data_IF_964381240735
#
_entry.id   IF_964381240735
#
_cell.length_a   1.000
_cell.length_b   1.000
_cell.length_c   1.000
_cell.angle_alpha   90.00
_cell.angle_beta   90.00
_cell.angle_gamma   90.00
#
_symmetry.space_group_name_H-M   'P 1'
#
loop_
_entity.id
_entity.type
_entity.pdbx_description
1 polymer ?
#
# COMPACT_ATOMS: atom_id res chain seq x y z
N UNK A 1 -5.51 -19.83 3.79
CA UNK A 1 -6.21 -19.20 2.54
C UNK A 1 -5.04 -18.20 2.30
N UNK A 2 -4.47 -18.34 1.55
CA UNK A 2 -3.03 -17.47 0.99
C UNK A 2 -2.58 -16.07 1.41
N UNK A 3 -3.98 -15.85 1.01
CA UNK A 3 -3.81 -13.82 1.55
C UNK A 3 -3.62 -13.60 3.17
N UNK A 4 -4.58 -14.18 3.90
CA UNK A 4 -4.13 -14.20 5.03
C UNK A 4 -2.45 -14.52 5.57
N UNK A 5 -2.22 -16.08 4.88
CA UNK A 5 -0.49 -16.18 5.49
C UNK A 5 -0.18 -14.86 5.17
N UNK A 6 -0.12 -14.25 3.71
CA UNK A 6 0.41 -13.22 3.54
C UNK A 6 0.42 -11.75 4.48
N UNK A 7 -1.09 -11.83 4.65
CA UNK A 7 -1.07 -10.37 5.61
C UNK A 7 -0.91 -10.59 7.28
N UNK A 8 -0.63 -11.92 7.53
CA UNK A 8 0.03 -12.08 8.73
C UNK A 8 1.24 -11.20 8.91
N UNK A 9 2.40 -11.50 7.69
CA UNK A 9 3.49 -10.92 7.85
C UNK A 9 3.31 -9.55 7.53
N UNK A 10 2.56 -8.51 7.09
CA UNK A 10 2.14 -7.31 6.23
C UNK A 10 1.32 -6.53 7.04
N UNK A 11 0.52 -6.92 7.62
CA UNK A 11 -0.41 -6.59 8.92
C UNK A 11 0.62 -5.95 10.36
N UNK A 12 0.88 -4.33 10.33
CA UNK A 12 0.99 -3.41 11.37
C UNK A 12 2.05 -2.10 10.56
N UNK A 13 2.72 -1.35 11.48
CA UNK A 13 3.08 -0.76 11.12
C UNK A 13 4.68 -0.61 10.55
N UNK A 14 4.77 -0.30 9.24
CA UNK A 14 6.46 -0.30 8.79
C UNK A 14 6.63 1.00 8.46
N UNK A 15 8.07 1.37 9.34
CA UNK A 15 8.49 2.95 9.12
C UNK A 15 10.43 2.31 8.41
N UNK A 16 10.46 3.06 7.53
CA UNK A 16 11.65 2.80 6.53
C UNK A 16 11.89 4.52 5.63
N UNK A 17 13.21 3.96 5.03
CA UNK A 17 13.19 4.98 3.98
C UNK A 17 13.54 4.89 2.63
N UNK A 18 13.36 5.62 1.75
CA UNK A 18 13.39 5.57 0.54
C UNK A 18 14.13 6.66 -0.78
N UNK A 19 13.89 6.37 -1.66
CA UNK A 19 14.69 7.19 -2.85
C UNK A 19 13.76 7.66 -4.02
N UNK A 20 13.38 8.85 -4.33
CA UNK A 20 12.51 9.04 -5.22
C UNK A 20 13.30 9.52 -7.06
N UNK A 21 13.19 9.30 -7.89
CA UNK A 21 13.89 9.34 -8.64
C UNK A 21 12.95 9.25 -10.23
N UNK A 22 12.55 9.93 -11.57
CA UNK A 22 11.97 10.24 -12.37
C UNK A 22 12.95 10.65 -13.75
N UNK A 23 13.22 10.58 -15.00
CA UNK A 23 13.53 10.94 -15.92
C UNK A 23 12.80 12.31 -16.53
N UNK A 24 13.46 13.72 -16.83
CA UNK A 24 14.87 13.77 -17.17
C UNK A 24 15.73 13.93 -16.05
N UNK A 25 15.37 14.32 -14.69
CA UNK A 25 15.83 15.54 -13.78
C UNK A 25 16.18 14.29 -12.85
N UNK A 26 17.70 14.39 -12.24
CA UNK A 26 18.43 14.56 -11.05
C UNK A 26 17.91 15.80 -10.84
N UNK A 27 16.92 15.86 -9.68
CA UNK A 27 17.56 15.39 -7.67
C UNK A 27 16.67 13.82 -7.97
N UNK A 28 17.57 13.16 -6.93
CA UNK A 28 17.08 12.02 -6.29
C UNK A 28 16.72 13.03 -5.36
N UNK A 29 15.38 12.65 -4.40
CA UNK A 29 14.69 13.01 -3.10
C UNK A 29 14.58 11.73 -1.97
N UNK A 30 15.40 11.84 -0.81
CA UNK A 30 15.22 11.03 0.11
C UNK A 30 14.45 11.35 1.05
N UNK A 31 13.41 10.12 1.42
CA UNK A 31 11.98 10.28 2.21
C UNK A 31 12.47 8.81 3.18
N UNK A 32 10.92 9.59 4.24
CA UNK A 32 10.97 9.00 5.28
C UNK A 32 10.00 8.23 5.05
N UNK A 33 9.50 6.86 5.32
CA UNK A 33 7.71 6.69 5.14
C UNK A 33 7.46 5.81 6.25
N UNK A 34 5.98 6.10 6.54
CA UNK A 34 5.42 5.18 7.36
C UNK A 34 4.42 4.85 6.48
N UNK A 35 3.86 3.58 6.66
CA UNK A 35 3.16 2.77 5.92
C UNK A 35 1.86 2.06 7.35
N UNK A 36 1.31 2.25 6.99
CA UNK A 36 -0.04 1.06 8.15
C UNK A 36 -0.97 0.94 7.38
N UNK A 37 -0.66 -0.74 7.78
CA UNK A 37 -1.92 -1.42 7.27
C UNK A 37 -2.49 -2.52 8.02
N UNK A 38 -3.59 -2.64 8.26
CA UNK A 38 -4.41 -2.76 9.29
C UNK A 38 -5.99 -3.41 8.05
N UNK A 39 -6.68 -4.09 8.84
CA UNK A 39 -8.15 -5.33 8.73
C UNK A 39 -9.08 -3.60 8.29
N UNK A 40 -9.31 -3.87 7.25
CA UNK A 40 -10.61 -3.07 6.80
C UNK A 40 -11.92 -3.58 7.22
N UNK A 41 -13.18 -2.63 7.85
CA UNK A 41 -14.32 -2.96 7.74
C UNK A 41 -15.58 -2.88 6.89
N UNK A 42 -16.35 -4.20 6.71
CA UNK A 42 -15.72 -5.51 6.78
C UNK A 42 -14.55 -6.06 7.03
N UNK A 43 -14.75 -7.39 7.88
CA UNK A 43 -13.39 -8.03 7.70
C UNK A 43 -13.60 -9.22 8.34
N UNK A 44 -13.67 -10.39 7.44
CA UNK A 44 -13.98 -11.68 7.59
C UNK A 44 -13.43 -12.87 6.57
N UNK A 45 -14.02 -14.67 6.92
CA UNK A 45 -13.81 -14.97 5.62
C UNK A 45 -13.92 -15.05 4.41
N UNK A 46 -14.54 -14.58 4.07
CA UNK A 46 -15.47 -14.15 2.90
C UNK A 46 -14.81 -12.45 1.97
N UNK A 47 -14.22 -11.84 3.51
CA UNK A 47 -14.29 -10.32 3.25
C UNK A 47 -12.92 -9.99 3.38
N UNK A 48 -11.82 -10.19 2.48
CA UNK A 48 -10.38 -10.18 2.51
C UNK A 48 -9.87 -9.11 2.03
N UNK A 49 -10.21 -7.70 3.02
CA UNK A 49 -9.93 -6.95 2.39
C UNK A 49 -9.16 -5.60 3.68
N UNK A 50 -7.52 -5.45 3.01
CA UNK A 50 -7.41 -4.28 4.76
C UNK A 50 -7.11 -3.44 3.67
N UNK A 51 -7.40 -1.58 5.26
CA UNK A 51 -6.69 -0.81 4.64
C UNK A 51 -5.35 -0.65 4.74
N UNK A 52 -5.05 0.44 4.25
CA UNK A 52 -3.50 1.36 4.13
C UNK A 52 -3.99 2.78 4.05
N UNK A 53 -2.48 3.54 4.98
CA UNK A 53 -2.53 4.52 4.50
C UNK A 53 -0.70 4.85 4.94
N UNK A 54 -0.62 5.85 3.73
CA UNK A 54 1.39 5.53 3.44
C UNK A 54 1.48 7.11 4.14
N UNK A 55 2.57 7.85 4.68
CA UNK A 55 3.14 8.79 4.38
C UNK A 55 4.10 8.99 4.03
N UNK A 56 4.88 9.93 3.37
CA UNK A 56 6.02 10.03 3.09
C UNK A 56 6.43 11.38 3.40
N UNK A 57 7.88 11.59 3.80
CA UNK A 57 8.33 12.78 4.60
C UNK A 57 9.89 13.07 4.28
N UNK A 58 10.33 14.27 3.53
CA UNK A 58 11.76 14.72 3.93
C UNK A 58 12.38 14.20 4.43
N UNK A 59 13.56 13.10 4.65
CA UNK A 59 14.01 12.63 5.56
C UNK A 59 14.88 13.89 5.99
N UNK A 60 15.15 14.73 5.39
CA UNK A 60 16.34 16.14 5.94
C UNK A 60 14.98 17.47 6.78
N UNK A 61 14.27 17.54 6.14
CA UNK A 61 13.50 18.52 7.05
C UNK A 61 12.39 18.33 7.53
N UNK A 62 11.55 16.79 7.46
CA UNK A 62 10.54 16.22 7.65
C UNK A 62 9.14 16.94 7.53
N UNK A 63 9.79 17.60 6.89
CA UNK A 63 8.11 18.20 5.23
C UNK A 63 6.98 17.40 4.90
N UNK A 64 6.40 17.55 4.86
CA UNK A 64 5.26 16.36 4.38
C UNK A 64 5.71 16.42 2.87
N UNK A 65 5.43 15.23 2.03
CA UNK A 65 5.99 14.86 0.37
C UNK A 65 4.68 14.46 0.05
N UNK A 66 4.12 13.85 0.65
CA UNK A 66 2.65 12.51 0.03
C UNK A 66 2.70 12.19 1.08
N UNK A 67 0.92 12.11 0.26
CA UNK A 67 0.79 10.59 1.62
C UNK A 67 -0.78 9.92 0.31
N UNK A 68 -0.84 8.83 0.37
CA UNK A 68 -1.56 8.14 -0.26
C UNK A 68 -2.61 7.07 1.30
N UNK A 69 -4.00 6.52 0.73
CA UNK A 69 -4.52 5.68 1.36
C UNK A 69 -5.80 5.12 0.57
N UNK A 70 -6.06 3.79 0.95
CA UNK A 70 -7.25 3.20 0.35
C UNK A 70 -7.06 1.84 1.10
N UNK A 71 -7.57 0.77 -0.20
CA UNK A 71 -7.83 -0.73 0.30
C UNK A 71 -6.89 -1.81 -0.65
N UNK A 72 -6.57 -2.91 0.00
CA UNK A 72 -6.21 -4.47 -0.59
C UNK A 72 -7.46 -5.08 -0.69
N UNK A 73 -7.88 -5.26 -1.90
CA UNK A 73 -8.42 -6.13 -1.78
C UNK A 73 -8.45 -7.74 -2.41
N UNK A 74 -8.28 -8.95 -1.71
CA UNK A 74 -8.14 -10.09 -1.90
C UNK A 74 -9.41 -11.03 -2.40
N UNK A 75 -9.93 -10.86 -3.74
CA UNK A 75 -10.81 -11.51 -4.36
C UNK A 75 -10.63 -12.99 -4.16
N UNK A 76 -11.58 -13.76 -3.24
CA UNK A 76 -11.80 -15.08 -2.90
C UNK A 76 -12.25 -16.02 -4.39
N UNK A 77 -12.81 -15.31 -5.22
CA UNK A 77 -13.25 -16.17 -6.64
C UNK A 77 -12.38 -17.07 -7.30
N UNK A 78 -11.05 -16.52 -7.15
CA UNK A 78 -10.00 -16.97 -7.80
C UNK A 78 -8.74 -17.69 -6.79
N UNK A 79 -9.48 -18.49 -5.96
CA UNK A 79 -9.02 -19.70 -4.79
C UNK A 79 -8.15 -20.23 -5.52
N UNK A 80 -7.51 -20.13 -6.97
CA UNK A 80 -6.14 -21.02 -7.36
C UNK A 80 -5.57 -20.10 -8.14
N UNK A 81 -5.72 -18.62 -8.18
CA UNK A 81 -4.78 -17.34 -9.77
C UNK A 81 -5.38 -16.54 -8.20
N UNK A 82 -4.65 -16.16 -7.35
CA UNK A 82 -4.20 -14.99 -6.60
C UNK A 82 -4.06 -13.76 -7.13
N UNK A 83 -6.01 -12.93 -6.93
CA UNK A 83 -5.61 -11.83 -7.70
C UNK A 83 -5.86 -10.86 -7.08
N UNK A 84 -5.16 -9.69 -6.79
CA UNK A 84 -5.44 -8.38 -5.53
C UNK A 84 -5.50 -7.22 -6.25
N UNK A 85 -6.43 -6.44 -5.70
CA UNK A 85 -6.76 -4.93 -6.72
C UNK A 85 -6.28 -4.05 -5.41
N UNK A 86 -5.88 -2.99 -5.52
CA UNK A 86 -5.06 -2.04 -5.11
C UNK A 86 -5.94 -0.87 -5.44
N UNK A 87 -6.97 -0.29 -4.45
CA UNK A 87 -7.48 1.17 -4.53
C UNK A 87 -7.02 2.12 -3.75
N UNK A 88 -6.30 3.20 -4.19
CA UNK A 88 -5.69 4.53 -3.88
C UNK A 88 -6.54 5.95 -3.83
N UNK A 89 -6.43 6.50 -3.27
CA UNK A 89 -6.61 8.01 -3.24
C UNK A 89 -5.17 8.81 -2.96
N UNK A 90 -4.66 9.75 -3.19
CA UNK A 90 -3.94 10.84 -2.95
C UNK A 90 -4.28 12.36 -3.27
N UNK A 91 -3.86 12.84 -2.39
CA UNK A 91 -4.00 14.61 -1.49
C UNK A 91 -3.88 15.27 -3.06
N UNK A 92 -3.38 14.79 -3.99
CA UNK A 92 -2.84 15.24 -5.63
C UNK A 92 -4.08 15.48 -6.22
N UNK A 93 -5.12 15.26 -6.27
CA UNK A 93 -6.29 14.83 -7.03
C UNK A 93 -6.45 13.53 -7.43
N UNK A 94 -5.76 12.64 -7.80
CA UNK A 94 -5.65 11.04 -8.20
C UNK A 94 -6.16 10.26 -7.69
N UNK A 95 -6.69 9.15 -8.23
CA UNK A 95 -7.07 8.05 -8.13
C UNK A 95 -6.49 6.74 -8.88
N UNK A 96 -6.62 6.01 -8.48
CA UNK A 96 -5.44 4.71 -8.93
C UNK A 96 -6.38 3.51 -8.54
N UNK A 97 -6.75 2.49 -9.48
CA UNK A 97 -7.22 1.06 -9.55
C UNK A 97 -5.98 0.54 -9.99
N UNK A 98 -5.49 -0.45 -9.06
CA UNK A 98 -3.96 -1.19 -9.76
C UNK A 98 -4.84 -2.77 -9.31
N UNK A 99 -4.86 -3.68 -10.41
CA UNK A 99 -4.98 -4.84 -11.09
C UNK A 99 -3.85 -5.97 -10.50
N UNK A 100 -3.77 -6.82 -9.83
CA UNK A 100 -2.24 -7.57 -10.50
C UNK A 100 -2.74 -8.70 -9.41
N UNK A 101 -1.31 -9.65 -9.33
CA UNK A 101 -1.51 -11.23 -8.89
C UNK A 101 -0.60 -10.78 -7.32
N UNK A 102 -0.54 -12.05 -6.28
CA UNK A 102 0.34 -12.24 -5.72
C UNK A 102 0.92 -13.70 -5.52
N UNK A 103 2.07 -13.78 -5.24
CA UNK A 103 2.85 -15.08 -4.72
C UNK A 103 3.48 -15.51 -3.49
N UNK A 104 4.18 -16.48 -3.09
CA UNK A 104 4.75 -16.74 -2.09
C UNK A 104 5.77 -16.30 -2.11
#
# INVERSE_FOLDING_TARGET
QLPLKLMEHLEGVWVGEGMGEYPPHEPRFVYSQELIIEKAVPHGPRELTWSFRSVLRNKETGEGLQSEMGYMRFQPLAIDHGRVEIVVTSPTGTCEVNEGTYSE
#
